data_IF_029432336439
#
_entry.id   IF_029432336439
#
_cell.length_a   1.000
_cell.length_b   1.000
_cell.length_c   1.000
_cell.angle_alpha   90.00
_cell.angle_beta   90.00
_cell.angle_gamma   90.00
#
_symmetry.space_group_name_H-M   'P 1'
#
loop_
_entity.id
_entity.type
_entity.pdbx_description
1 polymer ?
#
# COMPACT_ATOMS: atom_id res chain seq x y z
N UNK A 1 6.54 -46.34 41.61
CA UNK A 1 6.62 -44.72 41.77
C UNK A 1 5.95 -44.30 40.42
N UNK A 2 4.89 -44.21 40.39
CA UNK A 2 4.14 -42.72 40.56
C UNK A 2 4.35 -41.95 39.20
N UNK A 3 3.29 -41.57 38.11
CA UNK A 3 2.36 -40.43 38.27
C UNK A 3 3.16 -39.51 36.66
N UNK A 4 2.86 -38.59 35.85
CA UNK A 4 1.05 -38.62 35.57
C UNK A 4 1.10 -38.25 34.05
N UNK A 5 0.07 -38.34 33.65
CA UNK A 5 -0.64 -37.93 32.38
C UNK A 5 -0.76 -36.40 32.56
N UNK A 6 -0.82 -35.14 31.14
CA UNK A 6 -1.65 -34.06 31.64
C UNK A 6 -2.07 -33.83 29.75
N UNK A 7 -2.66 -34.20 29.30
CA UNK A 7 -3.26 -33.52 28.00
C UNK A 7 -4.06 -32.08 28.53
N UNK A 8 -3.75 -31.05 27.70
CA UNK A 8 -4.44 -29.72 27.83
C UNK A 8 -5.40 -29.63 26.19
N UNK A 9 -6.43 -29.63 26.66
CA UNK A 9 -7.41 -29.31 24.96
C UNK A 9 -7.82 -27.58 25.91
N UNK A 10 -7.56 -27.19 24.34
CA UNK A 10 -7.58 -25.59 24.41
C UNK A 10 -9.22 -25.50 23.70
N UNK A 11 -9.83 -24.56 24.18
CA UNK A 11 -11.54 -24.16 24.12
C UNK A 11 -11.57 -22.98 23.46
N UNK A 12 -11.86 -23.36 22.12
CA UNK A 12 -12.00 -22.07 21.42
C UNK A 12 -13.61 -21.68 21.46
N UNK A 13 -14.08 -20.62 22.02
CA UNK A 13 -15.07 -19.70 21.96
C UNK A 13 -15.34 -18.60 21.11
N UNK A 14 -15.69 -19.26 19.75
CA UNK A 14 -16.04 -18.47 18.68
C UNK A 14 -17.72 -17.23 19.21
N UNK A 15 -17.54 -16.08 19.45
CA UNK A 15 -18.34 -15.19 19.42
C UNK A 15 -19.07 -14.93 17.85
N UNK A 16 -20.16 -15.26 17.58
CA UNK A 16 -20.77 -14.52 16.35
C UNK A 16 -21.77 -13.58 16.89
N UNK A 17 -21.10 -12.16 16.69
CA UNK A 17 -22.04 -11.38 16.69
C UNK A 17 -23.58 -11.09 15.39
N UNK A 18 -24.95 -11.58 15.87
CA UNK A 18 -25.13 -11.01 14.62
C UNK A 18 -25.93 -10.07 15.20
N UNK A 19 -26.07 -9.03 14.56
CA UNK A 19 -26.81 -7.98 14.30
C UNK A 19 -28.04 -7.85 12.99
N UNK A 20 -28.95 -7.62 13.36
CA UNK A 20 -29.98 -8.15 12.39
C UNK A 20 -30.67 -6.56 12.40
N UNK A 21 -30.40 -6.00 11.31
CA UNK A 21 -31.13 -4.99 10.96
C UNK A 21 -32.45 -5.15 10.46
N UNK A 22 -33.47 -4.81 11.16
CA UNK A 22 -34.69 -4.71 10.57
C UNK A 22 -35.27 -4.02 9.08
N UNK A 23 -35.69 -4.35 8.64
CA UNK A 23 -36.51 -4.14 7.19
C UNK A 23 -37.88 -3.43 7.80
N UNK A 24 -38.29 -2.09 8.06
CA UNK A 24 -39.44 -1.89 8.06
C UNK A 24 -40.03 -1.18 6.41
N UNK A 25 -41.22 -1.93 5.78
CA UNK A 25 -41.90 -1.69 4.68
C UNK A 25 -43.01 -0.36 5.35
N UNK A 26 -43.38 0.63 4.85
CA UNK A 26 -44.22 1.17 4.13
C UNK A 26 -44.52 2.44 3.62
N UNK A 27 -44.58 2.80 2.33
CA UNK A 27 -46.04 2.60 1.59
C UNK A 27 -46.38 4.07 1.83
N UNK A 28 -46.44 4.59 0.58
CA UNK A 28 -47.47 6.11 0.61
C UNK A 28 -46.82 6.98 -0.47
N UNK A 29 -47.70 6.66 -1.39
CA UNK A 29 -47.79 8.23 -2.31
C UNK A 29 -46.75 9.11 -3.08
N UNK A 30 -46.94 9.09 -3.83
CA UNK A 30 -46.52 9.85 -5.51
C UNK A 30 -47.10 11.11 -5.35
N UNK A 31 -47.27 12.41 -5.36
CA UNK A 31 -48.04 13.26 -5.79
C UNK A 31 -46.98 14.32 -6.54
N UNK A 32 -47.28 14.38 -7.90
CA UNK A 32 -46.10 15.68 -8.61
C UNK A 32 -46.97 16.97 -8.27
N UNK A 33 -46.20 17.68 -7.82
CA UNK A 33 -46.33 18.81 -7.90
C UNK A 33 -44.78 20.16 -8.18
N UNK A 34 -44.54 20.81 -9.18
CA UNK A 34 -43.20 21.47 -9.24
C UNK A 34 -43.02 22.57 -9.02
N UNK A 35 -42.44 22.53 -7.61
CA UNK A 35 -42.00 23.79 -7.00
C UNK A 35 -40.59 24.24 -7.63
N UNK A 36 -40.72 25.97 -7.87
CA UNK A 36 -39.82 26.63 -8.64
C UNK A 36 -38.46 26.21 -7.87
N UNK A 37 -37.38 26.10 -8.74
CA UNK A 37 -35.95 26.07 -7.97
C UNK A 37 -35.66 27.64 -7.69
N UNK A 38 -35.25 27.89 -6.47
CA UNK A 38 -34.83 28.62 -5.68
C UNK A 38 -33.44 28.35 -5.33
N UNK A 39 -32.19 29.21 -6.44
CA UNK A 39 -31.43 29.51 -6.37
C UNK A 39 -30.78 29.54 -5.12
N UNK A 40 -29.69 28.44 -4.74
CA UNK A 40 -28.63 28.20 -4.07
C UNK A 40 -27.84 28.91 -3.69
N UNK A 41 -26.89 29.85 -3.11
CA UNK A 41 -25.82 30.09 -3.48
C UNK A 41 -24.66 29.18 -2.94
N UNK A 42 -23.88 29.48 -3.98
CA UNK A 42 -22.45 28.55 -4.33
C UNK A 42 -21.72 28.43 -2.90
N UNK A 43 -22.25 27.15 -2.31
CA UNK A 43 -21.44 26.25 -0.77
C UNK A 43 -19.77 26.73 -1.49
N UNK A 44 -19.02 27.77 -0.66
CA UNK A 44 -18.01 28.22 -0.71
C UNK A 44 -17.20 27.00 -0.11
N UNK A 45 -16.29 26.33 -1.33
CA UNK A 45 -15.98 24.63 -0.69
C UNK A 45 -14.83 24.73 0.25
N UNK A 46 -14.97 24.98 1.53
CA UNK A 46 -14.14 24.89 2.53
C UNK A 46 -12.99 23.47 2.28
N UNK A 47 -12.41 23.01 2.19
CA UNK A 47 -11.69 21.43 2.45
C UNK A 47 -12.26 21.07 4.29
N UNK A 48 -12.59 20.19 4.40
CA UNK A 48 -13.37 19.98 5.64
C UNK A 48 -11.90 19.38 6.13
N UNK A 49 -11.81 20.03 7.87
CA UNK A 49 -11.17 19.79 8.35
C UNK A 49 -9.67 18.93 8.48
N UNK A 50 -10.38 18.00 8.27
CA UNK A 50 -9.99 16.39 8.91
C UNK A 50 -9.62 15.55 7.50
N UNK A 51 -9.47 16.12 6.29
CA UNK A 51 -9.25 14.76 5.01
C UNK A 51 -7.42 14.87 5.31
N UNK A 52 -6.99 13.85 5.22
CA UNK A 52 -5.65 13.52 6.04
C UNK A 52 -4.57 14.05 4.25
N UNK A 53 -3.66 15.01 4.66
CA UNK A 53 -2.74 15.84 3.37
C UNK A 53 -1.94 14.50 2.94
N UNK A 54 -1.85 14.46 1.54
CA UNK A 54 -1.44 13.58 0.57
C UNK A 54 0.19 14.81 -0.20
N UNK A 55 0.75 13.68 -0.06
CA UNK A 55 2.24 14.27 -0.53
C UNK A 55 1.89 13.64 -1.96
N UNK A 56 2.77 14.12 -3.06
CA UNK A 56 3.22 13.95 -4.03
C UNK A 56 4.61 13.34 -4.29
N UNK A 57 4.58 11.94 -4.81
CA UNK A 57 5.60 11.07 -4.95
C UNK A 57 6.48 11.52 -6.35
N UNK A 58 7.95 11.35 -6.22
CA UNK A 58 8.59 11.21 -7.49
C UNK A 58 9.47 10.74 -7.10
N UNK A 59 10.01 9.48 -8.01
CA UNK A 59 10.83 8.87 -8.27
C UNK A 59 11.93 8.93 -9.09
N UNK A 60 13.25 8.99 -9.19
CA UNK A 60 14.69 9.32 -9.92
C UNK A 60 15.50 8.52 -9.89
N UNK A 61 15.78 7.68 -11.22
CA UNK A 61 14.83 7.37 -12.32
C UNK A 61 13.73 6.25 -11.70
N UNK A 62 12.24 6.23 -12.55
CA UNK A 62 11.36 5.28 -12.08
C UNK A 62 11.46 4.28 -12.36
N UNK A 63 12.84 3.87 -13.29
CA UNK A 63 12.95 2.79 -13.76
C UNK A 63 14.40 2.11 -13.51
N UNK A 64 14.38 1.20 -13.81
CA UNK A 64 16.05 0.14 -13.17
C UNK A 64 16.26 -1.31 -13.97
N UNK A 65 17.47 -1.78 -13.70
CA UNK A 65 17.63 -2.75 -14.28
C UNK A 65 18.30 -3.91 -13.61
N UNK A 66 17.74 -4.82 -12.92
CA UNK A 66 18.28 -5.66 -12.20
C UNK A 66 18.73 -7.23 -12.25
N UNK A 67 19.20 -7.85 -11.59
CA UNK A 67 20.02 -9.24 -11.95
C UNK A 67 21.24 -8.99 -12.09
N UNK A 68 21.87 -10.18 -12.08
CA UNK A 68 23.58 -10.07 -12.58
C UNK A 68 23.62 -10.03 -13.63
N UNK A 69 22.40 -10.32 -14.87
CA UNK A 69 22.41 -10.23 -16.47
C UNK A 69 21.46 -8.94 -16.59
N UNK A 70 20.31 -8.73 -15.79
CA UNK A 70 19.97 -7.28 -16.06
C UNK A 70 18.81 -7.32 -16.91
N UNK A 71 19.07 -8.73 -16.61
CA UNK A 71 17.28 -9.55 -16.43
C UNK A 71 16.11 -9.30 -16.31
N UNK A 72 15.72 -7.67 -15.42
CA UNK A 72 14.86 -8.29 -14.36
C UNK A 72 14.69 -6.65 -14.91
N UNK A 73 13.64 -6.16 -15.68
CA UNK A 73 13.38 -4.31 -15.82
C UNK A 73 12.44 -4.24 -15.02
N UNK A 74 12.19 -3.26 -13.72
CA UNK A 74 11.37 -2.68 -13.28
C UNK A 74 11.31 -1.33 -13.23
N UNK A 75 9.81 -1.00 -13.38
CA UNK A 75 9.14 -0.01 -13.40
C UNK A 75 8.50 0.15 -11.94
N UNK A 76 8.56 1.25 -11.25
CA UNK A 76 7.98 1.67 -9.45
C UNK A 76 6.63 3.20 -10.50
N UNK A 77 5.61 2.42 -10.50
CA UNK A 77 4.18 3.17 -10.57
C UNK A 77 3.31 3.60 -9.41
N UNK A 78 2.06 4.33 -9.81
CA UNK A 78 1.18 4.20 -8.80
C UNK A 78 1.54 4.99 -7.40
N UNK A 79 2.48 5.96 -6.99
CA UNK A 79 2.74 5.94 -5.49
C UNK A 79 2.06 7.13 -5.32
N UNK A 80 1.94 6.91 -3.69
CA UNK A 80 1.29 7.79 -2.83
C UNK A 80 1.91 7.78 -1.75
N UNK A 81 1.75 9.36 -0.96
CA UNK A 81 1.76 9.47 0.28
C UNK A 81 1.11 9.87 1.22
N UNK A 82 0.79 9.78 1.84
CA UNK A 82 -0.56 10.03 2.80
C UNK A 82 -0.07 10.46 4.46
N UNK A 83 -0.20 11.15 5.34
CA UNK A 83 0.10 11.71 6.23
C UNK A 83 -0.79 10.92 7.16
N UNK A 84 0.02 10.43 8.35
CA UNK A 84 -0.87 9.45 9.60
C UNK A 84 -1.17 10.39 11.09
N UNK A 85 -2.44 10.70 11.22
CA UNK A 85 -2.89 11.68 12.29
C UNK A 85 -3.67 10.94 13.20
N UNK A 86 -3.57 11.15 14.27
CA UNK A 86 -4.16 10.74 15.50
C UNK A 86 -5.78 11.22 15.59
N UNK A 87 -6.51 10.83 16.58
CA UNK A 87 -7.81 11.97 16.17
C UNK A 87 -7.66 13.11 17.13
N UNK A 88 -6.52 13.76 17.78
CA UNK A 88 -6.07 14.80 17.98
C UNK A 88 -5.53 15.66 16.54
N UNK A 89 -5.47 15.18 15.77
CA UNK A 89 -4.47 16.00 14.81
C UNK A 89 -3.15 15.53 14.59
N UNK A 90 -2.33 15.14 15.74
CA UNK A 90 -1.22 15.04 15.59
C UNK A 90 -0.80 14.09 14.88
N UNK A 91 0.38 14.19 14.01
CA UNK A 91 1.24 13.16 13.21
C UNK A 91 1.99 12.14 13.96
N UNK A 92 1.43 10.98 13.25
CA UNK A 92 2.29 9.62 13.45
C UNK A 92 2.99 8.76 12.34
N UNK A 93 3.07 9.63 10.94
CA UNK A 93 4.27 9.63 10.17
C UNK A 93 3.53 9.11 8.56
N UNK A 94 3.72 9.16 7.87
CA UNK A 94 3.37 8.86 6.49
C UNK A 94 2.75 7.09 6.04
N UNK A 95 1.93 7.11 5.48
CA UNK A 95 1.95 5.58 4.59
C UNK A 95 2.25 6.16 3.20
N UNK A 96 2.96 5.40 2.47
CA UNK A 96 3.80 5.22 1.37
C UNK A 96 3.34 4.37 0.71
N UNK A 97 2.76 3.50 -0.28
CA UNK A 97 2.50 3.18 -1.14
C UNK A 97 2.74 3.22 -2.50
N UNK A 98 3.21 2.20 -3.63
CA UNK A 98 3.65 2.22 -4.90
C UNK A 98 3.21 0.65 -5.23
N UNK A 99 3.69 0.58 -6.45
CA UNK A 99 3.47 -0.46 -7.10
C UNK A 99 4.40 -0.19 -7.87
N UNK A 100 5.16 -1.97 -8.51
CA UNK A 100 6.29 -2.14 -9.57
C UNK A 100 5.87 -3.35 -10.74
N UNK A 101 5.97 -2.51 -11.45
CA UNK A 101 5.66 -3.55 -12.35
C UNK A 101 7.29 -3.79 -13.07
N UNK A 102 7.15 -5.49 -13.25
CA UNK A 102 8.35 -5.88 -13.22
C UNK A 102 8.40 -6.63 -14.69
N UNK A 103 9.35 -6.36 -15.43
CA UNK A 103 9.23 -6.86 -16.91
C UNK A 103 10.60 -7.73 -17.27
N UNK A 104 10.34 -9.35 -17.16
CA UNK A 104 11.62 -10.33 -17.30
C UNK A 104 11.99 -10.45 -18.99
N UNK A 105 13.61 -10.22 -18.81
CA UNK A 105 13.90 -10.01 -20.33
C UNK A 105 14.78 -11.21 -20.56
N UNK A 106 14.33 -12.24 -20.09
CA UNK A 106 14.73 -13.53 -20.38
C UNK A 106 14.38 -14.31 -21.81
N UNK A 107 15.24 -14.60 -22.49
CA UNK A 107 14.22 -15.25 -23.90
C UNK A 107 13.49 -16.26 -22.97
N UNK A 108 12.63 -16.40 -24.57
CA UNK A 108 10.96 -17.50 -23.85
C UNK A 108 12.26 -19.17 -23.89
N UNK A 109 11.44 -19.73 -23.17
CA UNK A 109 12.32 -21.03 -22.34
C UNK A 109 13.81 -20.81 -21.63
N UNK A 110 13.66 -19.57 -20.78
CA UNK A 110 14.66 -18.98 -20.17
C UNK A 110 13.86 -19.01 -19.13
N UNK A 111 14.43 -18.71 -17.55
CA UNK A 111 14.13 -18.72 -16.06
C UNK A 111 12.40 -17.76 -16.13
N UNK A 112 12.25 -17.53 -14.92
CA UNK A 112 11.32 -16.36 -14.31
C UNK A 112 12.15 -15.76 -13.33
N UNK A 113 11.66 -14.36 -13.55
CA UNK A 113 11.83 -13.66 -12.44
C UNK A 113 10.61 -13.70 -11.19
N UNK A 114 11.83 -13.64 -10.14
CA UNK A 114 10.87 -13.72 -8.82
C UNK A 114 11.12 -12.72 -8.42
N UNK A 115 10.38 -11.67 -7.96
CA UNK A 115 11.07 -10.51 -7.38
C UNK A 115 10.00 -10.31 -6.09
N UNK A 116 10.66 -10.33 -4.64
CA UNK A 116 9.97 -10.24 -3.64
C UNK A 116 10.04 -9.07 -2.94
N UNK A 117 8.97 -8.08 -2.91
CA UNK A 117 9.02 -6.58 -2.31
C UNK A 117 9.60 -7.03 -0.62
N UNK A 118 9.51 -8.24 -0.11
CA UNK A 118 9.91 -7.56 1.47
C UNK A 118 11.45 -8.23 1.51
N UNK A 119 12.08 -7.95 0.38
CA UNK A 119 13.36 -7.84 0.37
C UNK A 119 14.27 -6.02 0.46
N UNK A 120 13.22 -5.22 -0.48
CA UNK A 120 13.41 -3.91 -0.47
C UNK A 120 13.74 -3.24 0.78
N UNK A 121 14.26 -2.44 0.58
CA UNK A 121 14.40 -1.14 1.92
C UNK A 121 14.36 0.10 1.40
N UNK A 122 13.72 1.18 2.34
CA UNK A 122 13.46 2.59 2.23
C UNK A 122 14.45 3.35 3.51
N UNK A 123 15.41 3.81 2.76
CA UNK A 123 16.23 5.10 3.32
C UNK A 123 15.37 5.76 3.69
N UNK A 124 15.57 6.55 4.69
CA UNK A 124 15.40 7.48 5.35
C UNK A 124 15.90 9.10 5.31
N UNK A 125 15.47 10.22 6.04
CA UNK A 125 17.02 10.98 5.74
C UNK A 125 17.55 11.46 6.96
N UNK A 126 17.33 11.05 7.91
CA UNK A 126 18.06 10.36 8.62
C UNK A 126 19.19 9.39 8.85
N UNK A 127 19.32 8.55 7.71
CA UNK A 127 19.87 7.23 7.66
C UNK A 127 19.56 6.06 7.64
N UNK A 128 18.48 5.99 8.44
CA UNK A 128 17.94 4.63 8.61
C UNK A 128 17.04 3.88 7.41
N UNK A 129 17.16 2.82 8.00
CA UNK A 129 16.87 1.88 6.66
C UNK A 129 15.29 1.35 7.44
N UNK A 130 14.46 1.11 6.79
CA UNK A 130 12.95 0.35 7.25
C UNK A 130 12.70 -0.30 6.20
N UNK A 131 11.83 -1.29 6.64
CA UNK A 131 11.50 -2.61 5.76
C UNK A 131 9.65 -2.14 5.48
N UNK A 132 8.84 -2.50 4.44
CA UNK A 132 7.50 -2.20 4.31
C UNK A 132 7.01 -2.90 5.34
N UNK A 133 5.61 -2.34 5.61
CA UNK A 133 4.83 -2.81 6.12
C UNK A 133 3.80 -4.06 5.85
N UNK A 134 3.75 -3.93 3.97
CA UNK A 134 3.08 -4.68 3.79
C UNK A 134 3.61 -5.03 2.19
N UNK A 135 3.93 -6.24 1.51
CA UNK A 135 4.06 -6.05 0.22
C UNK A 135 3.44 -7.58 -0.17
N UNK A 136 4.31 -8.04 -1.21
CA UNK A 136 3.98 -9.40 -1.94
C UNK A 136 4.95 -9.98 -3.08
N UNK A 137 5.38 -11.04 -3.20
CA UNK A 137 6.08 -11.04 -4.25
C UNK A 137 5.54 -11.67 -5.91
N UNK A 138 6.50 -11.51 -6.57
CA UNK A 138 5.87 -11.61 -8.35
C UNK A 138 6.81 -12.67 -8.79
N UNK A 139 6.02 -14.07 -9.77
CA UNK A 139 6.77 -15.11 -10.64
C UNK A 139 6.37 -14.02 -12.00
N UNK A 140 7.71 -13.49 -12.70
CA UNK A 140 7.28 -13.67 -13.92
C UNK A 140 8.24 -14.55 -15.42
N UNK A 141 6.87 -14.91 -15.87
CA UNK A 141 7.48 -15.65 -16.73
C UNK A 141 8.86 -14.97 -18.34
N UNK A 142 9.88 -15.82 -18.82
CA UNK A 142 10.30 -14.90 -19.54
C UNK A 142 9.47 -14.18 -20.72
N UNK A 143 10.20 -12.70 -20.92
CA UNK A 143 9.25 -11.84 -22.48
C UNK A 143 8.23 -11.82 -21.93
N UNK A 144 7.36 -11.79 -20.49
CA UNK A 144 6.31 -11.37 -19.40
C UNK A 144 6.60 -10.41 -18.87
N UNK A 145 5.86 -9.60 -18.51
CA UNK A 145 5.39 -8.25 -17.69
C UNK A 145 3.98 -8.37 -16.66
N UNK A 146 4.38 -8.36 -15.19
CA UNK A 146 3.92 -8.44 -14.26
C UNK A 146 3.69 -7.18 -13.23
N UNK A 147 2.45 -7.39 -12.47
CA UNK A 147 2.51 -6.21 -11.11
C UNK A 147 2.81 -6.66 -10.28
N UNK A 148 3.72 -6.22 -9.19
CA UNK A 148 3.49 -6.86 -7.98
C UNK A 148 2.82 -4.96 -7.49
N UNK A 149 2.14 -5.27 -6.80
CA UNK A 149 0.66 -4.00 -6.15
C UNK A 149 1.12 -3.82 -4.51
N UNK A 150 0.70 -2.54 -4.11
CA UNK A 150 0.49 -2.52 -2.82
C UNK A 150 1.43 -2.61 -1.60
N UNK A 151 2.98 -2.20 -2.20
CA UNK A 151 4.03 -1.78 -1.37
C UNK A 151 3.30 -0.64 -0.10
N UNK A 152 3.82 -1.30 1.04
CA UNK A 152 3.25 -0.06 1.85
C UNK A 152 4.66 0.10 3.02
N UNK A 153 5.04 1.30 2.92
CA UNK A 153 5.58 1.42 3.81
C UNK A 153 5.27 2.29 5.17
N UNK A 154 5.31 2.66 6.52
CA UNK A 154 5.47 3.21 7.49
C UNK A 154 6.64 3.99 7.96
N UNK A 155 6.45 5.49 7.27
CA UNK A 155 7.40 6.39 7.78
C UNK A 155 7.62 6.89 8.56
N UNK A 156 8.09 6.83 9.95
CA UNK A 156 7.84 7.46 11.27
C UNK A 156 7.84 8.90 11.25
N UNK A 157 7.14 9.70 11.81
CA UNK A 157 7.03 10.96 12.05
C UNK A 157 8.32 11.62 12.25
N UNK A 158 8.31 12.85 11.55
CA UNK A 158 9.37 13.67 11.10
C UNK A 158 10.63 13.12 10.28
N UNK A 159 10.28 12.45 9.78
CA UNK A 159 11.59 11.68 8.99
C UNK A 159 10.90 11.38 7.43
N UNK A 160 11.56 11.34 6.23
CA UNK A 160 11.14 11.64 4.83
C UNK A 160 12.12 10.20 4.21
N UNK A 161 11.11 9.53 3.12
CA UNK A 161 12.24 8.91 2.46
C UNK A 161 13.09 9.66 1.32
N UNK A 162 14.06 8.88 1.25
CA UNK A 162 15.12 9.78 0.74
C UNK A 162 15.42 8.32 -0.64
N UNK A 163 15.48 7.30 -0.29
CA UNK A 163 16.15 6.37 -1.36
C UNK A 163 15.32 4.85 -0.88
N UNK A 164 14.54 4.47 -2.30
CA UNK A 164 14.24 2.84 -2.23
C UNK A 164 15.56 2.15 -2.75
N UNK A 165 15.51 1.09 -2.30
CA UNK A 165 16.72 0.08 -2.53
C UNK A 165 15.78 -1.28 -2.60
N UNK A 166 16.09 -1.86 -4.71
CA UNK A 166 15.14 -2.94 -4.56
C UNK A 166 16.58 -3.98 -4.99
N UNK A 167 16.39 -4.87 -4.53
CA UNK A 167 17.10 -6.80 -4.73
C UNK A 167 16.77 -7.41 -5.12
N UNK A 168 17.53 -8.30 -6.28
CA UNK A 168 17.36 -9.46 -6.99
C UNK A 168 18.70 -10.11 -7.42
N UNK A 169 18.49 -11.11 -7.51
CA UNK A 169 19.68 -12.04 -7.72
C UNK A 169 20.70 -11.84 -6.82
N UNK A 170 21.02 -11.09 -5.76
CA UNK A 170 22.02 -10.56 -4.61
C UNK A 170 22.53 -9.14 -4.99
N UNK A 171 21.84 -8.70 -6.04
CA UNK A 171 22.26 -7.25 -6.53
C UNK A 171 21.28 -6.40 -6.28
N UNK A 172 21.48 -5.35 -6.02
CA UNK A 172 20.81 -4.10 -5.51
C UNK A 172 20.77 -2.77 -6.50
N UNK A 173 20.01 -1.93 -6.70
CA UNK A 173 19.26 -0.99 -7.45
C UNK A 173 19.29 0.03 -6.14
N UNK A 174 19.60 1.35 -6.39
CA UNK A 174 19.03 2.40 -5.16
C UNK A 174 18.01 3.24 -6.25
N UNK A 175 16.91 4.12 -5.92
CA UNK A 175 16.11 4.82 -6.88
C UNK A 175 15.84 5.78 -5.61
N UNK A 176 16.42 7.40 -6.23
CA UNK A 176 16.24 8.44 -5.61
C UNK A 176 14.09 8.38 -5.39
N UNK A 177 14.01 8.75 -3.82
CA UNK A 177 12.40 9.35 -3.95
C UNK A 177 12.75 10.73 -2.98
N UNK A 178 11.58 11.39 -3.45
CA UNK A 178 11.09 13.09 -3.19
C UNK A 178 9.55 13.05 -2.76
N UNK A 179 9.19 13.47 -1.67
CA UNK A 179 8.06 14.03 -1.41
C UNK A 179 7.78 15.20 -1.25
N UNK A 180 7.09 15.82 -1.93
CA UNK A 180 6.34 17.17 -2.51
C UNK A 180 5.12 17.86 -1.61
#
# INVERSE_FOLDING_TARGET
>A
MKKTFFSIATVSVLALFSCKDKAKEAAGDTTTTPAAEQSTPAAENKPAANEPKTYKVTFSPDTAFLGKKKEAFVKIKNAKAVALQDPDGKSEGIEFTFDIEVTNKAAMGGYNVYLVSSESRLTLDNGNNITQETGTSVNVEPESTKDLSSVVYKIPNGTKPTTLNLFYDGTRVSVGVTLE
#
